data_IF_404799824051
#
_entry.id   IF_404799824051
#
_cell.length_a   1.000
_cell.length_b   1.000
_cell.length_c   1.000
_cell.angle_alpha   90.00
_cell.angle_beta   90.00
_cell.angle_gamma   90.00
#
_symmetry.space_group_name_H-M   'P 1'
#
loop_
_entity.id
_entity.type
_entity.pdbx_description
1 polymer ?
#
# COMPACT_ATOMS: atom_id res chain seq x y z
N UNK A 1 -28.81 19.32 1.92
CA UNK A 1 -27.20 19.89 1.48
C UNK A 1 -26.46 19.48 2.63
N UNK A 2 -26.85 20.45 3.89
CA UNK A 2 -26.08 20.27 4.82
C UNK A 2 -25.21 18.83 5.45
N UNK A 3 -25.89 17.78 5.36
CA UNK A 3 -25.52 16.63 5.46
C UNK A 3 -24.89 15.68 4.12
N UNK A 4 -25.04 16.17 3.31
CA UNK A 4 -24.48 16.03 2.01
C UNK A 4 -22.81 16.45 1.81
N UNK A 5 -22.61 17.94 2.18
CA UNK A 5 -21.00 18.32 2.92
C UNK A 5 -20.78 18.05 3.57
N UNK A 6 -21.01 17.99 4.56
CA UNK A 6 -20.99 16.93 6.17
C UNK A 6 -20.25 16.30 5.81
N UNK A 7 -20.97 15.02 5.50
CA UNK A 7 -20.46 13.43 4.85
C UNK A 7 -19.39 13.64 3.53
N UNK A 8 -19.11 14.36 2.56
CA UNK A 8 -18.25 14.54 1.70
C UNK A 8 -17.14 14.72 2.46
N UNK A 9 -16.94 15.87 3.42
CA UNK A 9 -15.64 16.66 3.85
C UNK A 9 -15.66 15.47 5.15
N UNK A 10 -15.85 14.62 6.22
CA UNK A 10 -15.72 13.64 6.67
C UNK A 10 -15.19 12.71 6.19
N UNK A 11 -15.77 12.10 5.13
CA UNK A 11 -15.03 10.75 4.11
C UNK A 11 -13.83 11.28 3.66
N UNK A 12 -13.80 12.59 3.28
CA UNK A 12 -12.53 12.93 2.89
C UNK A 12 -10.96 13.07 3.87
N UNK A 13 -11.60 13.69 4.69
CA UNK A 13 -10.58 14.18 5.96
C UNK A 13 -10.09 12.74 7.03
N UNK A 14 -10.92 11.65 6.59
CA UNK A 14 -10.85 10.20 7.14
C UNK A 14 -10.08 9.51 6.72
N UNK A 15 -10.38 9.73 4.97
CA UNK A 15 -9.20 9.13 4.06
C UNK A 15 -8.03 9.71 3.79
N UNK A 16 -7.84 10.95 3.64
CA UNK A 16 -6.72 11.78 3.37
C UNK A 16 -5.86 11.48 4.44
N UNK A 17 -6.20 11.46 5.87
CA UNK A 17 -4.97 11.35 7.25
C UNK A 17 -4.44 10.03 7.42
N UNK A 18 -5.55 9.03 7.34
CA UNK A 18 -4.89 7.75 7.12
C UNK A 18 -4.36 7.23 6.53
N UNK A 19 -4.66 7.17 5.10
CA UNK A 19 -4.05 6.72 4.48
C UNK A 19 -2.31 7.68 3.93
N UNK A 20 -2.12 9.05 4.09
CA UNK A 20 -0.82 9.47 4.41
C UNK A 20 0.08 9.07 5.81
N UNK A 21 -1.04 8.77 6.79
CA UNK A 21 0.12 8.12 7.88
C UNK A 21 1.06 6.49 7.55
N UNK A 22 -0.37 5.82 6.81
CA UNK A 22 0.13 4.21 6.76
C UNK A 22 1.27 4.27 5.23
N UNK A 23 1.31 5.59 3.93
CA UNK A 23 2.22 5.66 3.04
C UNK A 23 3.68 6.42 3.75
N UNK A 24 3.27 6.87 5.08
CA UNK A 24 4.59 7.57 5.23
C UNK A 24 5.38 6.66 5.87
N UNK A 25 4.54 5.55 6.86
CA UNK A 25 4.89 4.68 7.75
C UNK A 25 5.57 3.30 6.94
N UNK A 26 4.77 2.93 5.93
CA UNK A 26 5.73 2.08 4.50
C UNK A 26 6.96 2.60 4.18
N UNK A 27 7.12 4.03 3.84
CA UNK A 27 8.28 4.52 3.14
C UNK A 27 9.06 4.16 4.47
N UNK A 28 9.58 4.66 5.58
CA UNK A 28 10.40 4.45 7.09
C UNK A 28 10.25 3.46 6.80
N UNK A 29 9.66 1.89 7.06
CA UNK A 29 9.65 0.91 7.04
C UNK A 29 10.87 0.50 5.97
N UNK A 30 10.43 0.37 4.69
CA UNK A 30 11.08 0.42 3.16
C UNK A 30 12.74 1.44 3.62
N UNK A 31 12.87 2.24 4.19
CA UNK A 31 14.19 2.63 4.25
C UNK A 31 15.03 2.15 5.71
N UNK A 32 14.19 1.69 6.67
CA UNK A 32 14.95 0.89 7.38
C UNK A 32 15.28 -0.31 7.19
N UNK A 33 14.61 -1.23 6.43
CA UNK A 33 14.77 -2.76 5.90
C UNK A 33 15.09 -2.56 4.35
N UNK A 34 15.94 -2.59 3.94
CA UNK A 34 16.01 -2.42 2.50
C UNK A 34 16.26 -3.56 1.93
N UNK A 35 16.49 -4.59 2.59
CA UNK A 35 16.41 -6.08 2.67
C UNK A 35 15.09 -6.65 2.56
N UNK A 36 13.91 -6.04 3.16
CA UNK A 36 12.74 -6.74 2.56
C UNK A 36 12.11 -5.69 1.12
N UNK A 37 12.73 -4.01 1.29
CA UNK A 37 12.14 -3.78 -0.06
C UNK A 37 12.91 -4.17 -1.12
N UNK A 38 13.61 -5.03 -1.22
CA UNK A 38 14.65 -5.86 -2.65
C UNK A 38 13.93 -7.01 -2.72
N UNK A 39 13.79 -7.70 -1.20
CA UNK A 39 12.57 -9.09 -1.64
C UNK A 39 11.10 -9.00 -1.88
N UNK A 40 10.90 -7.59 -1.72
CA UNK A 40 9.30 -7.36 -2.81
C UNK A 40 9.56 -7.09 -3.88
N UNK A 41 10.24 -5.88 -4.26
CA UNK A 41 10.64 -6.00 -5.79
C UNK A 41 10.99 -7.48 -6.37
N UNK A 42 11.58 -8.59 -5.99
CA UNK A 42 12.11 -9.62 -6.58
C UNK A 42 10.95 -10.44 -6.74
N UNK A 43 10.43 -10.32 -5.94
CA UNK A 43 8.53 -11.00 -6.09
C UNK A 43 7.89 -10.19 -7.16
N UNK A 44 7.58 -9.30 -7.21
CA UNK A 44 6.86 -8.57 -7.79
C UNK A 44 7.79 -9.21 -9.27
N UNK A 45 8.99 -8.75 -9.60
CA UNK A 45 9.68 -9.18 -10.56
C UNK A 45 9.67 -10.58 -11.19
N UNK A 46 9.59 -10.98 -9.76
CA UNK A 46 9.56 -12.66 -10.26
C UNK A 46 8.15 -13.34 -10.79
N UNK A 47 6.73 -12.26 -10.79
CA UNK A 47 5.67 -12.66 -11.53
C UNK A 47 5.59 -11.68 -12.79
N UNK A 48 5.64 -10.77 -12.75
CA UNK A 48 5.20 -10.27 -14.00
C UNK A 48 6.69 -9.78 -14.75
N UNK A 49 7.69 -9.93 -14.40
CA UNK A 49 8.61 -9.63 -14.93
C UNK A 49 8.91 -8.31 -15.59
N UNK A 50 9.19 -7.67 -16.99
CA UNK A 50 8.91 -6.25 -17.94
C UNK A 50 7.82 -6.20 -18.25
N UNK A 51 6.72 -7.32 -17.94
CA UNK A 51 5.40 -7.35 -19.37
C UNK A 51 4.73 -6.46 -18.91
N UNK A 52 4.48 -6.07 -17.62
CA UNK A 52 3.20 -5.17 -16.85
C UNK A 52 2.76 -4.61 -16.03
N UNK A 53 2.92 -3.60 -15.24
CA UNK A 53 2.46 -3.53 -13.88
C UNK A 53 1.62 -4.29 -13.04
N UNK A 54 1.37 -4.60 -11.50
CA UNK A 54 0.26 -5.52 -10.78
C UNK A 54 -0.93 -4.28 -10.73
N UNK A 55 -2.35 -5.19 -10.86
CA UNK A 55 -3.67 -5.51 -11.03
C UNK A 55 -3.65 -5.69 -9.62
N UNK A 56 -5.14 -5.16 -9.33
CA UNK A 56 -5.73 -5.52 -8.11
C UNK A 56 -6.34 -7.29 -8.21
N UNK A 57 -6.15 -8.00 -9.22
CA UNK A 57 -6.53 -8.98 -9.43
C UNK A 57 -5.29 -10.03 -9.27
N UNK A 58 -4.04 -9.46 -9.14
CA UNK A 58 -3.22 -10.29 -8.91
C UNK A 58 -2.46 -10.11 -7.53
N UNK A 59 -3.45 -9.77 -6.26
CA UNK A 59 -2.93 -9.48 -5.31
C UNK A 59 -2.50 -10.94 -4.55
N UNK A 60 -3.48 -11.84 -4.93
CA UNK A 60 -3.26 -12.93 -4.33
C UNK A 60 -1.97 -13.81 -4.91
N UNK A 61 -1.37 -13.03 -5.97
CA UNK A 61 0.15 -13.90 -6.48
C UNK A 61 1.55 -13.12 -6.01
N UNK A 62 1.34 -12.27 -4.89
CA UNK A 62 1.80 -11.75 -4.06
C UNK A 62 2.38 -11.78 -2.99
N UNK A 63 2.23 -12.84 -1.84
CA UNK A 63 2.08 -12.74 -0.40
C UNK A 63 3.16 -12.02 0.13
N UNK A 64 4.12 -11.98 -0.39
CA UNK A 64 5.45 -11.61 0.27
C UNK A 64 4.98 -9.66 0.42
N UNK A 65 4.39 -9.20 -0.23
CA UNK A 65 4.45 -7.99 -0.49
C UNK A 65 2.57 -7.61 0.18
N UNK A 66 1.62 -8.51 0.08
CA UNK A 66 0.78 -8.66 1.39
C UNK A 66 1.54 -8.45 2.48
N UNK A 67 2.08 -9.24 2.97
CA UNK A 67 2.59 -9.14 4.43
C UNK A 67 3.04 -8.00 4.77
N UNK A 68 3.96 -7.57 3.87
CA UNK A 68 4.33 -5.93 3.97
C UNK A 68 3.21 -5.04 4.22
N UNK A 69 2.35 -5.21 3.62
CA UNK A 69 1.05 -4.44 3.78
C UNK A 69 0.42 -4.29 5.12
N UNK A 70 -0.01 -5.66 5.30
CA UNK A 70 -0.44 -6.25 6.70
C UNK A 70 0.82 -5.81 7.64
N UNK A 71 1.66 -5.93 7.55
CA UNK A 71 2.77 -5.39 8.73
C UNK A 71 2.81 -3.55 8.71
N UNK A 72 2.63 -3.39 7.95
CA UNK A 72 2.63 -1.51 8.01
C UNK A 72 1.57 -1.29 8.81
N UNK A 73 0.47 -2.17 8.81
CA UNK A 73 -0.88 -1.74 9.34
C UNK A 73 -1.01 -2.49 11.02
N UNK A 74 0.18 -3.11 11.49
CA UNK A 74 0.24 -3.45 12.63
C UNK A 74 0.65 -2.58 13.84
#
# INVERSE_FOLDING_TARGET
EEDLKGAAGTMFGAGEATTWSTLSIFILAMILHPESQAKAQKEIDSVFGNLRLPEFADRGNLPFVEGILQETFR
#
